data_IF_182115633347
#
_entry.id   IF_182115633347
#
_cell.length_a   1.000
_cell.length_b   1.000
_cell.length_c   1.000
_cell.angle_alpha   90.00
_cell.angle_beta   90.00
_cell.angle_gamma   90.00
#
_symmetry.space_group_name_H-M   'P 1'
#
loop_
_entity.id
_entity.type
_entity.pdbx_description
1 polymer ?
#
# COMPACT_ATOMS: atom_id res chain seq x y z
N UNK A 1 36.48 -8.22 -0.87
CA UNK A 1 35.31 -8.96 -1.71
C UNK A 1 34.64 -8.57 -3.13
N UNK A 2 35.36 -9.67 -4.11
CA UNK A 2 34.70 -9.07 -5.94
C UNK A 2 33.40 -9.31 -5.71
N UNK A 3 32.98 -7.95 -6.12
CA UNK A 3 31.13 -7.92 -6.67
C UNK A 3 30.93 -8.81 -7.80
N UNK A 4 30.57 -9.45 -8.06
CA UNK A 4 30.36 -10.05 -9.54
C UNK A 4 29.01 -9.33 -9.82
N UNK A 5 29.15 -8.88 -11.38
CA UNK A 5 28.45 -8.02 -11.87
C UNK A 5 27.01 -8.57 -11.93
N UNK A 6 25.98 -8.02 -11.16
CA UNK A 6 24.84 -8.07 -11.30
C UNK A 6 24.46 -8.43 -13.04
N UNK A 7 22.88 -9.34 -13.31
CA UNK A 7 23.16 -9.34 -14.90
C UNK A 7 21.63 -8.34 -15.43
N UNK A 8 21.67 -7.72 -15.97
CA UNK A 8 21.10 -6.58 -16.86
C UNK A 8 19.25 -7.21 -16.77
N UNK A 9 19.14 -8.47 -16.84
CA UNK A 9 17.97 -9.51 -17.27
C UNK A 9 17.74 -9.21 -15.15
N UNK A 10 18.44 -9.65 -14.49
CA UNK A 10 17.78 -9.88 -13.17
C UNK A 10 17.29 -8.27 -12.62
N UNK A 11 18.67 -7.16 -12.90
CA UNK A 11 17.88 -5.64 -13.19
C UNK A 11 16.69 -5.82 -13.51
N UNK A 12 16.52 -5.77 -14.75
CA UNK A 12 15.04 -5.43 -15.39
C UNK A 12 13.68 -6.29 -14.44
N UNK A 13 14.27 -7.53 -13.94
CA UNK A 13 13.22 -8.01 -13.27
C UNK A 13 13.29 -7.52 -11.78
N UNK A 14 13.56 -6.98 -11.46
CA UNK A 14 13.60 -5.92 -9.93
C UNK A 14 13.24 -4.99 -10.20
N UNK A 15 13.50 -4.13 -11.11
CA UNK A 15 12.59 -3.16 -11.56
C UNK A 15 11.17 -3.21 -11.57
N UNK A 16 10.82 -3.96 -12.12
CA UNK A 16 9.47 -4.44 -12.85
C UNK A 16 8.60 -4.99 -11.84
N UNK A 17 9.36 -5.62 -10.91
CA UNK A 17 8.44 -6.60 -9.95
C UNK A 17 8.09 -5.01 -8.79
N UNK A 18 9.48 -4.53 -8.64
CA UNK A 18 9.06 -3.16 -7.55
C UNK A 18 8.03 -2.56 -8.25
N UNK A 19 8.27 -1.68 -9.44
CA UNK A 19 6.84 -1.15 -10.54
C UNK A 19 5.13 -1.65 -9.98
N UNK A 20 5.20 -3.33 -10.41
CA UNK A 20 3.97 -4.35 -10.32
C UNK A 20 3.79 -3.41 -9.09
N UNK A 21 4.14 -4.07 -7.49
CA UNK A 21 4.27 -3.36 -6.46
C UNK A 21 3.39 -2.71 -6.05
N UNK A 22 4.28 -1.57 -6.32
CA UNK A 22 3.54 0.23 -6.30
C UNK A 22 2.49 0.58 -6.94
N UNK A 23 2.00 -0.30 -8.47
CA UNK A 23 0.91 0.17 -9.00
C UNK A 23 -0.52 -0.79 -8.00
N UNK A 24 0.00 -2.17 -7.82
CA UNK A 24 -0.87 -2.90 -6.70
C UNK A 24 -1.42 -2.00 -5.47
N UNK A 25 -0.35 -1.29 -4.99
CA UNK A 25 -0.91 -0.40 -4.02
C UNK A 25 -1.69 0.64 -3.96
N UNK A 26 -1.47 1.64 -5.60
CA UNK A 26 -1.72 2.45 -5.97
C UNK A 26 -3.76 1.82 -6.41
N UNK A 27 -3.77 0.75 -6.76
CA UNK A 27 -4.96 0.69 -7.45
C UNK A 27 -5.92 0.23 -6.39
N UNK A 28 -5.32 -0.57 -5.22
CA UNK A 28 -6.48 -0.34 -3.73
C UNK A 28 -6.82 0.76 -3.36
N UNK A 29 -6.11 1.69 -3.16
CA UNK A 29 -6.30 3.22 -2.72
C UNK A 29 -7.57 3.84 -3.89
N UNK A 30 -7.27 3.37 -5.29
CA UNK A 30 -7.93 4.51 -5.91
C UNK A 30 -9.28 3.88 -6.39
N UNK A 31 -9.51 2.33 -6.37
CA UNK A 31 -10.66 1.68 -5.95
C UNK A 31 -11.51 2.10 -4.95
N UNK A 32 -10.85 1.67 -3.76
CA UNK A 32 -11.53 2.27 -2.30
C UNK A 32 -11.75 3.66 -2.28
N UNK A 33 -11.20 4.84 -3.02
CA UNK A 33 -11.49 6.06 -3.04
C UNK A 33 -12.63 6.41 -4.56
N UNK A 34 -12.55 5.83 -5.49
CA UNK A 34 -13.59 5.60 -6.46
C UNK A 34 -14.81 5.40 -5.95
N UNK A 35 -14.74 4.02 -5.11
CA UNK A 35 -16.13 3.29 -4.34
C UNK A 35 -16.40 4.62 -3.21
N UNK A 36 -15.80 5.06 -2.80
CA UNK A 36 -16.22 5.76 -1.45
C UNK A 36 -17.54 5.77 -1.27
N UNK A 37 -18.56 6.40 -2.12
CA UNK A 37 -19.79 7.25 -1.70
C UNK A 37 -20.88 5.86 -1.81
N UNK A 38 -20.27 4.74 -2.92
CA UNK A 38 -21.31 3.45 -2.42
C UNK A 38 -21.12 2.90 -1.21
N UNK A 39 -19.46 2.48 -0.70
CA UNK A 39 -18.99 2.18 0.68
C UNK A 39 -20.19 3.02 1.51
N UNK A 40 -20.29 4.19 1.63
CA UNK A 40 -20.18 4.97 2.75
C UNK A 40 -22.29 4.88 2.63
N UNK A 41 -22.78 4.35 1.53
CA UNK A 41 -23.89 4.06 1.80
C UNK A 41 -24.62 3.01 2.02
N UNK A 42 -23.51 1.86 1.85
CA UNK A 42 -23.87 0.45 2.13
C UNK A 42 -23.54 0.30 3.42
N UNK A 43 -22.43 0.41 4.22
CA UNK A 43 -21.57 0.78 5.06
C UNK A 43 -21.92 1.20 6.65
N UNK A 44 -23.00 2.79 6.65
CA UNK A 44 -22.66 3.03 7.84
C UNK A 44 -24.01 4.17 7.19
N UNK A 45 -24.45 4.66 8.51
CA UNK A 45 -25.62 4.93 8.75
C UNK A 45 -26.76 6.02 7.45
N UNK A 46 -27.67 5.80 7.20
CA UNK A 46 -28.32 6.77 6.33
C UNK A 46 -28.86 7.87 6.82
N UNK A 47 -28.98 8.18 8.40
CA UNK A 47 -29.41 9.22 9.15
C UNK A 47 -28.68 10.27 9.03
N UNK A 48 -27.72 10.45 8.63
CA UNK A 48 -26.51 11.52 8.71
C UNK A 48 -25.24 10.98 7.11
N UNK A 49 -26.33 11.48 5.56
CA UNK A 49 -25.26 10.79 4.86
C UNK A 49 -23.50 11.75 4.59
N UNK A 50 -23.66 12.94 5.10
CA UNK A 50 -23.05 13.33 5.34
C UNK A 50 -21.65 13.33 6.75
N UNK A 51 -22.06 12.51 7.81
CA UNK A 51 -21.51 12.30 8.62
C UNK A 51 -20.77 10.55 8.25
N UNK A 52 -21.31 9.62 7.75
CA UNK A 52 -21.39 8.61 6.74
C UNK A 52 -20.39 8.55 5.65
N UNK A 53 -20.05 9.56 4.92
CA UNK A 53 -19.10 9.48 4.16
C UNK A 53 -17.92 9.73 4.59
N UNK A 54 -17.52 10.74 5.25
CA UNK A 54 -16.56 11.66 6.62
C UNK A 54 -15.82 9.70 7.00
N UNK A 55 -16.92 9.06 7.84
CA UNK A 55 -16.34 7.74 8.45
C UNK A 55 -15.94 6.86 7.24
N UNK A 56 -16.36 6.81 6.07
CA UNK A 56 -15.44 6.11 5.10
C UNK A 56 -14.03 6.68 4.17
N UNK A 57 -14.15 8.07 4.30
CA UNK A 57 -13.25 8.91 4.07
C UNK A 57 -11.99 8.70 5.13
N UNK A 58 -12.24 8.44 6.14
CA UNK A 58 -11.89 8.67 8.10
C UNK A 58 -11.39 7.14 7.91
N UNK A 59 -11.73 5.98 7.21
CA UNK A 59 -11.36 4.21 7.26
C UNK A 59 -10.22 4.52 5.78
N UNK A 60 -10.39 5.17 4.79
CA UNK A 60 -9.46 5.37 3.92
C UNK A 60 -8.19 5.88 4.39
N UNK A 61 -8.37 7.09 5.20
CA UNK A 61 -7.29 7.35 5.71
C UNK A 61 -6.33 6.69 7.02
N UNK A 62 -7.02 5.71 7.72
CA UNK A 62 -6.55 5.49 8.35
C UNK A 62 -5.22 4.11 7.63
N UNK A 63 -5.42 3.67 6.42
CA UNK A 63 -4.41 3.01 5.90
C UNK A 63 -3.29 3.85 5.11
N UNK A 64 -3.62 5.29 5.15
CA UNK A 64 -2.23 6.06 5.08
C UNK A 64 -1.53 5.85 6.22
N UNK A 65 -1.66 6.33 7.79
CA UNK A 65 -1.63 6.36 9.09
C UNK A 65 -0.36 5.20 9.32
N UNK A 66 -1.06 3.88 9.29
CA UNK A 66 -0.95 2.62 9.28
C UNK A 66 0.96 2.38 8.95
N UNK A 67 1.09 2.84 7.33
CA UNK A 67 2.30 2.97 6.75
C UNK A 67 3.77 3.14 6.83
N UNK A 68 3.85 5.02 7.92
CA UNK A 68 4.57 5.06 8.90
C UNK A 68 5.19 3.51 9.85
N UNK A 69 4.01 2.66 10.69
CA UNK A 69 4.18 1.77 11.36
C UNK A 69 5.02 0.66 10.75
N UNK A 70 3.98 0.55 9.43
CA UNK A 70 4.82 -0.42 8.36
C UNK A 70 6.02 -0.31 8.09
N UNK A 71 6.61 0.85 7.72
CA UNK A 71 7.57 1.13 7.06
C UNK A 71 8.59 0.98 8.31
N UNK A 72 8.31 1.28 9.70
CA UNK A 72 9.22 0.79 11.13
C UNK A 72 9.62 -0.54 10.99
N UNK A 73 8.73 -1.08 11.07
CA UNK A 73 8.76 -3.00 11.54
C UNK A 73 9.57 -3.45 10.14
N UNK A 74 8.67 -3.34 8.99
CA UNK A 74 9.29 -4.34 7.80
C UNK A 74 10.82 -3.43 7.15
N UNK A 75 11.03 -1.88 7.62
CA UNK A 75 12.24 -1.40 7.29
C UNK A 75 13.14 -2.08 8.52
N UNK A 76 12.75 -2.23 9.42
CA UNK A 76 14.03 -3.12 10.27
C UNK A 76 13.62 -4.63 10.32
N UNK A 77 12.88 -5.18 9.61
CA UNK A 77 13.23 -6.71 9.50
C UNK A 77 14.05 -6.69 8.03
N UNK A 78 13.75 -5.86 7.31
CA UNK A 78 14.34 -5.91 5.72
C UNK A 78 16.15 -5.53 6.17
N UNK A 79 16.04 -4.55 6.88
CA UNK A 79 17.63 -4.56 7.38
C UNK A 79 18.15 -5.46 7.92
N UNK A 80 17.57 -6.30 8.67
CA UNK A 80 18.01 -7.45 9.68
C UNK A 80 18.59 -8.28 8.75
N UNK A 81 17.12 -9.02 7.94
CA UNK A 81 17.19 -10.52 7.27
C UNK A 81 17.37 -10.27 6.03
N UNK A 82 17.02 -9.01 5.23
CA UNK A 82 17.01 -8.50 4.05
C UNK A 82 16.13 -8.67 2.83
N UNK A 83 16.26 -7.35 2.00
CA UNK A 83 15.21 -7.15 1.90
C UNK A 83 14.16 -7.89 1.06
N UNK A 84 14.76 -8.91 0.20
CA UNK A 84 14.42 -10.56 -0.66
C UNK A 84 13.16 -11.51 0.27
N UNK A 85 13.15 -11.19 1.59
CA UNK A 85 12.36 -11.81 2.43
C UNK A 85 11.30 -10.79 2.74
N UNK A 86 11.60 -9.76 2.60
CA UNK A 86 10.40 -9.00 3.33
C UNK A 86 9.52 -7.93 2.78
N UNK A 87 10.00 -8.34 1.24
CA UNK A 87 9.02 -7.42 0.13
C UNK A 87 9.35 -8.75 -0.76
#
# INVERSE_FOLDING_TARGET
MVTQPVSQRYLRLVLVASAVGTVIEWYDFYIFGSLARVLSQQFFSKANPVAAFLETVALFTIGFLIRPLGALVFGRIGDVIGRKYTF
#
